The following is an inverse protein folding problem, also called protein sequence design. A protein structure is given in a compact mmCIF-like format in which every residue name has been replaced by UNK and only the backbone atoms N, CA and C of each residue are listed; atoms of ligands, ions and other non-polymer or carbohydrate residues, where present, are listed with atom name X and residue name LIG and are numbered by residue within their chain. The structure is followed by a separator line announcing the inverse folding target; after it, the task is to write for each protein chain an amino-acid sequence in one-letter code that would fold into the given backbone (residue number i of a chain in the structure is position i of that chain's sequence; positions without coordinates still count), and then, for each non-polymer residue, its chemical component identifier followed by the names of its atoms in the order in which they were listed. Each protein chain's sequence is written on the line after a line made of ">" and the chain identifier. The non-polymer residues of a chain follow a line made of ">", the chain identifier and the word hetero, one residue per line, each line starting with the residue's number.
data_IF_775488685410
#
_entry.id   IF_775488685410
#
_cell.length_a   1.000
_cell.length_b   1.000
_cell.length_c   1.000
_cell.angle_alpha   90.00
_cell.angle_beta   90.00
_cell.angle_gamma   90.00
#
_symmetry.space_group_name_H-M   'P 1'
#
loop_
_entity.id
_entity.type
_entity.pdbx_description
1 polymer ?
#
# COMPACT_ATOMS: atom_id res chain seq x y z
N UNK A 1 -35.53 -0.51 35.65
CA UNK A 1 -35.13 0.78 35.59
C UNK A 1 -33.30 0.54 35.86
N UNK A 2 -33.43 -0.05 37.42
CA UNK A 2 -31.71 -0.19 37.63
C UNK A 2 -30.62 -0.93 36.96
N UNK A 3 -30.86 -1.89 36.15
CA UNK A 3 -30.26 -2.63 35.56
C UNK A 3 -29.67 -1.67 34.48
N UNK A 4 -30.28 -1.38 33.90
CA UNK A 4 -30.30 0.03 32.24
C UNK A 4 -28.91 0.34 33.03
N UNK A 5 -29.35 1.29 34.51
CA UNK A 5 -27.81 2.06 34.67
C UNK A 5 -26.80 1.64 35.32
N UNK A 6 -26.61 0.40 36.02
CA UNK A 6 -25.39 -0.29 36.31
C UNK A 6 -24.55 -0.48 34.99
N UNK A 7 -25.05 -1.16 33.51
CA UNK A 7 -24.66 -1.90 32.86
C UNK A 7 -23.98 -0.43 31.80
N UNK A 8 -24.52 0.84 31.77
CA UNK A 8 -24.23 1.96 31.57
C UNK A 8 -22.78 2.53 31.69
N UNK A 9 -22.88 2.72 33.21
CA UNK A 9 -21.89 3.17 34.26
C UNK A 9 -20.51 1.78 34.00
N UNK A 10 -20.32 0.65 33.39
CA UNK A 10 -19.45 -0.13 33.30
C UNK A 10 -18.81 0.24 31.85
N UNK A 11 -19.89 0.34 30.90
CA UNK A 11 -19.05 0.59 29.73
C UNK A 11 -18.50 2.01 29.66
N UNK A 12 -19.08 2.55 30.49
CA UNK A 12 -18.17 4.30 30.38
C UNK A 12 -17.00 4.27 31.40
N UNK A 13 -16.99 3.20 32.48
CA UNK A 13 -15.44 3.45 32.68
C UNK A 13 -14.88 2.20 32.07
N UNK A 14 -15.12 1.74 31.27
CA UNK A 14 -13.89 0.50 30.56
C UNK A 14 -13.66 1.34 29.63
N UNK A 15 -14.58 2.33 28.87
CA UNK A 15 -13.92 3.58 27.52
C UNK A 15 -13.00 3.84 28.25
N UNK A 16 -12.89 4.50 29.15
CA UNK A 16 -11.99 5.97 29.76
C UNK A 16 -10.40 5.06 30.30
N UNK A 17 -11.10 3.86 30.68
CA UNK A 17 -9.66 3.37 30.74
C UNK A 17 -8.99 3.20 29.56
N UNK A 18 -9.88 2.61 28.65
CA UNK A 18 -8.83 2.06 27.21
C UNK A 18 -8.52 3.68 26.69
N UNK A 19 -9.10 4.74 26.71
CA UNK A 19 -8.73 6.16 26.43
C UNK A 19 -7.45 6.47 27.00
N UNK A 20 -6.89 6.44 28.54
CA UNK A 20 -6.56 6.37 29.50
C UNK A 20 -4.79 6.03 29.38
N UNK A 21 -5.53 4.33 28.24
CA UNK A 21 -4.42 3.76 28.18
C UNK A 21 -3.42 4.04 26.96
N UNK A 22 -4.51 4.54 26.12
CA UNK A 22 -4.00 5.15 24.43
C UNK A 22 -2.75 6.31 24.80
N UNK A 23 -3.15 6.88 26.03
CA UNK A 23 -3.12 8.10 26.68
C UNK A 23 -1.20 7.99 26.83
N UNK A 24 -1.44 6.95 27.99
CA UNK A 24 -0.10 6.75 28.84
C UNK A 24 0.68 5.95 27.75
N UNK A 25 0.35 5.47 26.88
CA UNK A 25 1.13 4.70 25.70
C UNK A 25 1.44 6.06 24.95
N UNK A 26 0.84 6.73 24.44
CA UNK A 26 1.61 8.33 23.51
C UNK A 26 2.17 8.96 23.97
N UNK A 27 2.15 9.25 25.67
CA UNK A 27 3.24 10.32 26.59
C UNK A 27 4.59 9.44 26.67
N UNK A 28 4.47 8.16 26.80
CA UNK A 28 5.52 7.38 26.86
C UNK A 28 6.34 7.27 25.98
N UNK A 29 5.93 7.09 24.50
CA UNK A 29 6.76 6.96 23.22
C UNK A 29 7.30 8.56 23.28
N UNK A 30 7.07 9.36 24.00
CA UNK A 30 7.27 10.50 23.44
C UNK A 30 8.59 11.46 24.84
N UNK A 31 8.59 10.45 25.43
CA UNK A 31 9.86 11.03 26.76
C UNK A 31 11.47 10.91 26.22
N UNK A 32 11.57 10.78 24.79
CA UNK A 32 13.19 10.63 24.38
C UNK A 32 13.21 11.79 23.23
N UNK A 33 11.90 13.05 22.97
CA UNK A 33 12.31 14.33 22.76
C UNK A 33 12.00 15.10 23.58
N UNK A 34 13.24 16.11 23.95
CA UNK A 34 13.41 16.83 25.07
C UNK A 34 12.64 18.63 24.31
N UNK A 35 12.00 18.49 23.30
CA UNK A 35 11.48 19.84 22.84
C UNK A 35 10.39 19.72 22.15
N UNK A 36 9.22 20.58 22.85
CA UNK A 36 7.92 21.05 22.62
C UNK A 36 6.66 20.06 23.18
N UNK A 37 6.97 20.21 24.75
CA UNK A 37 5.66 19.76 25.82
C UNK A 37 4.13 20.88 25.62
N UNK A 38 4.70 22.15 25.06
CA UNK A 38 3.32 22.92 24.58
C UNK A 38 2.87 22.83 23.50
N UNK A 39 3.07 22.11 22.50
CA UNK A 39 2.25 21.85 21.28
C UNK A 39 1.08 20.84 21.80
N UNK A 40 1.66 20.21 22.72
CA UNK A 40 0.61 18.65 22.47
C UNK A 40 -0.95 19.05 23.72
N UNK A 41 -0.56 20.40 24.10
CA UNK A 41 -2.12 20.65 25.29
C UNK A 41 -2.82 21.65 23.98
N UNK A 42 -2.02 22.05 23.16
CA UNK A 42 -3.50 23.01 22.67
C UNK A 42 -3.55 21.83 21.49
N UNK A 43 -3.05 20.99 20.95
CA UNK A 43 -4.17 19.52 20.18
C UNK A 43 -5.10 19.29 21.30
N UNK A 44 -4.66 18.93 22.33
CA UNK A 44 -5.96 18.41 22.80
C UNK A 44 -7.56 19.12 23.36
N UNK A 45 -6.79 20.46 23.73
CA UNK A 45 -8.04 21.34 23.90
C UNK A 45 -8.80 22.01 22.53
N UNK A 46 -7.93 21.59 21.10
CA UNK A 46 -8.91 21.39 20.24
C UNK A 46 -9.48 20.24 19.87
N UNK A 47 -9.45 19.33 20.33
CA UNK A 47 -10.01 17.88 19.84
C UNK A 47 -11.07 17.86 20.87
N UNK A 48 -10.96 18.76 22.18
CA UNK A 48 -11.93 18.36 22.97
C UNK A 48 -13.23 19.53 22.97
N UNK A 49 -12.67 20.80 22.13
CA UNK A 49 -13.57 21.40 21.28
C UNK A 49 -14.62 20.96 20.48
N UNK A 50 -14.52 20.00 19.33
CA UNK A 50 -14.76 19.55 18.44
C UNK A 50 -15.26 18.50 18.56
N UNK A 51 -15.50 17.64 19.47
CA UNK A 51 -16.06 16.56 20.12
C UNK A 51 -17.19 17.07 21.06
N UNK A 52 -17.38 18.47 21.64
CA UNK A 52 -18.92 19.42 22.01
C UNK A 52 -19.48 19.63 21.09
N UNK A 53 -18.76 20.00 19.88
CA UNK A 53 -19.88 20.28 18.81
C UNK A 53 -20.82 19.77 18.17
N UNK A 54 -20.29 18.18 17.90
CA UNK A 54 -20.60 17.36 17.16
C UNK A 54 -21.78 16.75 18.09
N UNK A 55 -21.75 16.96 19.06
CA UNK A 55 -23.03 15.97 20.45
C UNK A 55 -24.16 16.45 20.11
N UNK A 56 -24.86 17.13 19.45
CA UNK A 56 -26.20 17.22 19.91
C UNK A 56 -26.57 16.93 18.26
N UNK A 57 -26.31 16.71 16.95
CA UNK A 57 -27.19 16.03 15.96
C UNK A 57 -27.27 15.05 15.90
N UNK A 58 -27.67 14.31 16.93
CA UNK A 58 -27.89 13.21 16.64
C UNK A 58 -29.06 12.24 17.44
N UNK A 59 -30.38 13.05 17.31
CA UNK A 59 -31.62 12.52 17.86
C UNK A 59 -33.00 12.97 17.43
N UNK A 60 -33.00 12.87 15.80
CA UNK A 60 -33.86 13.66 15.06
C UNK A 60 -34.20 12.31 14.11
N UNK A 61 -33.44 11.67 13.87
CA UNK A 61 -33.83 10.76 12.66
C UNK A 61 -33.70 9.08 12.67
N UNK A 62 -34.44 8.36 13.32
CA UNK A 62 -35.03 7.10 13.85
C UNK A 62 -36.32 7.16 13.96
N UNK A 63 -36.83 7.39 13.51
CA UNK A 63 -38.47 7.21 13.35
C UNK A 63 -39.17 7.19 11.51
N UNK A 64 -38.59 7.32 10.90
CA UNK A 64 -39.29 7.45 9.32
C UNK A 64 -38.70 6.22 8.23
N UNK A 65 -38.38 5.05 8.82
CA UNK A 65 -38.08 3.79 7.37
C UNK A 65 -39.00 2.90 8.55
N UNK A 66 -40.41 2.88 8.37
CA UNK A 66 -41.17 1.65 8.81
C UNK A 66 -42.32 1.36 7.95
N UNK A 67 -42.43 1.58 6.85
CA UNK A 67 -43.39 1.51 5.42
C UNK A 67 -43.10 0.40 4.38
N UNK A 68 -43.59 -0.38 3.80
CA UNK A 68 -42.99 -0.92 2.31
C UNK A 68 -42.42 -1.23 1.51
N UNK A 69 -41.63 -2.18 1.10
CA UNK A 69 -42.60 -2.92 0.15
C UNK A 69 -42.57 -4.41 0.38
N UNK A 70 -43.77 -5.08 -0.57
CA UNK A 70 -43.72 -6.79 -0.81
C UNK A 70 -44.16 -7.26 -1.53
N UNK A 71 -43.32 -8.26 -2.13
CA UNK A 71 -43.32 -9.31 -3.49
C UNK A 71 -42.86 -8.63 -4.81
N UNK A 72 -42.24 -9.63 -5.60
CA UNK A 72 -42.57 -11.22 -5.46
C UNK A 72 -41.61 -11.66 -6.75
N UNK A 73 -41.61 -12.92 -6.57
CA UNK A 73 -40.74 -13.98 -7.23
C UNK A 73 -41.16 -14.20 -8.82
N UNK A 74 -40.58 -14.31 -9.63
CA UNK A 74 -40.98 -15.68 -10.64
C UNK A 74 -39.22 -16.77 -11.01
N UNK A 75 -40.42 -17.41 -11.00
CA UNK A 75 -39.29 -19.04 -11.64
C UNK A 75 -39.08 -18.71 -12.88
N UNK A 76 -38.16 -19.45 -13.58
CA UNK A 76 -37.98 -19.82 -14.71
C UNK A 76 -36.52 -20.43 -14.73
N UNK A 77 -37.10 -21.80 -15.03
CA UNK A 77 -36.59 -23.18 -16.37
C UNK A 77 -35.65 -23.21 -16.68
N UNK A 78 -35.18 -24.54 -17.42
CA UNK A 78 -34.49 -25.01 -17.67
C UNK A 78 -33.87 -24.63 -19.26
N UNK A 79 -32.73 -24.83 -19.64
CA UNK A 79 -31.94 -25.78 -20.48
C UNK A 79 -32.39 -25.04 -22.15
N UNK A 80 -31.99 -25.20 -23.52
CA UNK A 80 -30.60 -26.17 -23.22
C UNK A 80 -29.17 -25.71 -23.89
N UNK A 81 -28.29 -26.78 -23.56
CA UNK A 81 -26.83 -26.41 -24.74
C UNK A 81 -26.57 -26.89 -26.13
N UNK A 82 -25.86 -25.53 -26.86
CA UNK A 82 -25.12 -25.58 -28.00
C UNK A 82 -24.12 -25.86 -27.37
N UNK A 83 -23.46 -27.31 -27.68
CA UNK A 83 -22.42 -28.05 -28.39
C UNK A 83 -21.95 -27.40 -29.90
N UNK A 84 -21.11 -26.60 -29.92
CA UNK A 84 -20.52 -26.32 -31.73
C UNK A 84 -18.97 -25.70 -30.99
N UNK A 85 -17.90 -26.79 -31.56
CA UNK A 85 -16.93 -26.46 -32.06
C UNK A 85 -16.28 -26.00 -33.26
N UNK A 86 -15.36 -24.70 -32.86
CA UNK A 86 -15.10 -23.80 -34.04
C UNK A 86 -14.51 -24.35 -34.29
N UNK A 87 -13.64 -24.65 -35.30
CA UNK A 87 -12.35 -25.49 -35.88
C UNK A 87 -10.95 -24.34 -35.87
N UNK A 88 -9.72 -25.14 -35.72
CA UNK A 88 -8.96 -24.26 -35.52
C UNK A 88 -7.95 -23.35 -36.64
N UNK A 89 -8.49 -21.94 -36.23
CA UNK A 89 -8.26 -21.16 -37.11
C UNK A 89 -6.66 -20.66 -36.65
N UNK A 90 -6.15 -21.39 -37.79
CA UNK A 90 -4.45 -20.75 -37.95
C UNK A 90 -3.86 -19.23 -37.60
N UNK A 91 -3.54 -19.25 -36.33
CA UNK A 91 -3.02 -18.02 -36.31
C UNK A 91 -1.97 -17.41 -37.35
N UNK A 92 -2.09 -15.92 -38.06
CA UNK A 92 -0.88 -15.63 -38.71
C UNK A 92 -0.01 -15.46 -37.96
N UNK A 93 1.36 -15.55 -38.45
CA UNK A 93 2.90 -15.44 -37.82
C UNK A 93 2.97 -13.71 -37.73
N UNK A 94 3.20 -13.12 -36.26
CA UNK A 94 2.97 -11.68 -36.57
C UNK A 94 4.02 -11.05 -37.35
N UNK A 95 4.20 -9.94 -38.69
CA UNK A 95 4.60 -9.86 -38.75
C UNK A 95 5.65 -8.50 -38.05
N UNK A 96 6.99 -8.65 -37.92
CA UNK A 96 7.89 -7.86 -36.74
C UNK A 96 7.71 -6.64 -36.98
N UNK A 97 6.87 -5.73 -36.21
CA UNK A 97 6.68 -4.01 -36.39
C UNK A 97 8.47 -4.00 -35.97
N UNK A 98 8.84 -2.89 -36.83
CA UNK A 98 10.06 -2.34 -36.49
C UNK A 98 9.49 -0.67 -36.13
N UNK A 99 9.33 -0.61 -34.56
CA UNK A 99 9.50 0.89 -34.60
C UNK A 99 10.20 1.25 -33.68
N UNK A 100 11.55 1.53 -33.88
CA UNK A 100 12.52 2.30 -32.52
C UNK A 100 12.25 3.29 -32.37
N UNK A 101 11.18 3.79 -31.16
CA UNK A 101 11.20 4.64 -30.41
C UNK A 101 11.99 4.76 -29.33
N UNK A 102 13.08 6.08 -30.01
CA UNK A 102 14.54 6.55 -28.82
C UNK A 102 13.88 6.84 -27.76
N UNK A 103 13.54 6.44 -26.56
CA UNK A 103 13.47 6.64 -25.41
C UNK A 103 14.44 7.55 -24.75
N UNK A 104 14.51 8.49 -24.14
CA UNK A 104 15.64 8.98 -23.77
C UNK A 104 16.33 8.74 -22.47
N UNK A 105 17.62 8.00 -23.13
CA UNK A 105 18.41 7.67 -21.97
C UNK A 105 18.55 8.55 -20.91
N UNK A 106 18.28 7.85 -20.00
CA UNK A 106 18.54 8.52 -18.42
C UNK A 106 20.19 8.85 -18.81
N UNK A 107 20.86 10.07 -18.46
CA UNK A 107 21.92 10.55 -17.95
C UNK A 107 22.26 10.50 -16.29
N UNK A 108 22.31 9.32 -16.32
CA UNK A 108 22.90 9.33 -14.66
C UNK A 108 24.28 10.04 -13.92
N UNK A 109 24.23 10.70 -13.37
CA UNK A 109 25.53 11.15 -12.80
C UNK A 109 26.08 9.80 -11.60
N UNK A 110 27.57 10.00 -12.52
CA UNK A 110 28.07 8.72 -12.07
C UNK A 110 28.67 9.06 -10.44
N UNK A 111 28.37 8.27 -9.70
CA UNK A 111 28.78 7.31 -8.92
C UNK A 111 28.93 5.88 -9.17
N UNK A 112 30.01 5.17 -9.73
CA UNK A 112 29.54 4.11 -10.37
C UNK A 112 29.67 3.14 -9.47
N UNK A 113 28.42 2.71 -9.03
CA UNK A 113 27.63 1.52 -8.44
C UNK A 113 27.33 0.52 -9.10
N UNK A 114 27.81 -0.42 -9.04
CA UNK A 114 27.85 -1.90 -9.70
C UNK A 114 26.90 -2.69 -9.25
N UNK A 115 25.40 -2.10 -9.30
CA UNK A 115 24.00 -2.32 -8.99
C UNK A 115 23.00 -2.93 -10.14
N UNK A 116 23.42 -4.22 -10.32
CA UNK A 116 22.68 -4.70 -12.01
C UNK A 116 20.89 -4.17 -11.33
N UNK A 117 20.81 -3.02 -12.21
CA UNK A 117 19.19 -3.12 -12.42
C UNK A 117 18.35 -2.99 -13.60
N UNK A 118 19.03 -4.37 -14.37
CA UNK A 118 18.33 -4.81 -15.86
C UNK A 118 16.68 -5.48 -15.38
N UNK A 119 16.55 -6.01 -14.23
CA UNK A 119 15.37 -6.84 -13.80
C UNK A 119 13.76 -5.85 -13.70
N UNK A 120 14.20 -4.52 -13.83
CA UNK A 120 12.97 -3.62 -13.92
C UNK A 120 12.50 -3.32 -15.47
N UNK A 121 12.24 -4.20 -16.33
CA UNK A 121 12.20 -4.39 -17.68
C UNK A 121 10.91 -3.08 -17.93
N UNK A 122 10.01 -3.28 -17.00
CA UNK A 122 8.61 -2.27 -17.45
C UNK A 122 8.80 -0.86 -16.81
N UNK A 123 10.38 -0.63 -16.02
CA UNK A 123 10.26 0.88 -15.87
C UNK A 123 11.27 2.14 -17.01
N UNK A 124 10.50 3.50 -16.71
CA UNK A 124 10.97 3.96 -17.73
C UNK A 124 12.54 4.48 -17.37
N UNK A 125 12.75 4.14 -15.96
CA UNK A 125 14.37 4.61 -15.21
C UNK A 125 14.37 4.11 -14.02
N UNK A 126 15.68 3.95 -13.61
CA UNK A 126 15.80 3.56 -12.29
C UNK A 126 16.87 4.43 -11.70
N UNK A 127 16.45 4.75 -10.64
CA UNK A 127 17.57 5.78 -9.91
C UNK A 127 18.10 4.93 -8.67
N UNK A 128 19.16 5.08 -8.40
CA UNK A 128 20.07 4.03 -7.52
C UNK A 128 20.65 5.41 -6.32
N UNK A 129 20.72 5.43 -4.94
CA UNK A 129 21.31 5.89 -4.37
C UNK A 129 22.29 4.76 -3.58
N UNK A 130 23.53 4.74 -4.08
CA UNK A 130 24.40 4.19 -3.41
C UNK A 130 24.59 4.40 -1.84
N UNK A 131 24.42 4.20 -0.39
CA UNK A 131 25.23 4.44 0.54
C UNK A 131 25.48 3.26 1.41
N UNK A 132 26.14 2.33 0.79
CA UNK A 132 26.79 0.92 1.21
C UNK A 132 27.33 0.97 2.07
N UNK A 133 28.68 1.52 1.69
CA UNK A 133 29.94 2.03 2.54
C UNK A 133 29.71 2.63 4.10
N UNK A 134 28.80 4.17 4.49
CA UNK A 134 28.83 5.01 5.47
C UNK A 134 27.31 4.12 5.88
N UNK A 135 26.28 3.65 5.32
CA UNK A 135 25.07 3.38 6.44
C UNK A 135 24.58 2.06 5.97
N UNK A 136 25.30 1.16 5.51
CA UNK A 136 24.97 -0.50 4.71
C UNK A 136 23.57 -0.30 4.26
N UNK A 137 22.84 0.79 3.64
CA UNK A 137 21.90 1.35 2.86
C UNK A 137 21.51 1.59 1.35
N UNK A 138 20.66 1.21 0.91
CA UNK A 138 20.46 1.35 -0.87
C UNK A 138 19.11 2.07 -1.13
N UNK A 139 19.28 3.28 -1.71
CA UNK A 139 17.79 3.80 -1.99
C UNK A 139 17.74 3.29 -3.24
N UNK A 140 16.85 2.78 -3.73
CA UNK A 140 16.09 2.61 -5.11
C UNK A 140 14.77 3.01 -5.68
N UNK A 141 14.92 4.06 -6.34
CA UNK A 141 13.68 4.40 -7.01
C UNK A 141 13.19 4.12 -8.39
N UNK A 142 11.77 3.01 -8.94
CA UNK A 142 11.70 2.63 -9.99
C UNK A 142 10.62 3.86 -10.42
N UNK A 143 10.77 4.45 -11.37
CA UNK A 143 10.02 5.90 -12.21
C UNK A 143 8.91 4.13 -13.63
N UNK A 144 8.17 4.51 -12.97
CA UNK A 144 7.24 3.52 -14.13
C UNK A 144 6.26 4.63 -14.72
N UNK A 145 5.96 4.48 -16.37
CA UNK A 145 4.67 4.74 -16.92
C UNK A 145 3.56 5.15 -16.05
N UNK A 146 2.72 6.32 -15.73
CA UNK A 146 1.69 6.44 -15.57
C UNK A 146 0.77 6.48 -16.63
N UNK A 147 -0.92 6.10 -16.18
CA UNK A 147 -1.93 6.03 -17.05
C UNK A 147 -2.44 7.21 -18.04
N UNK A 148 -2.65 6.88 -19.49
CA UNK A 148 -2.96 6.20 -19.51
C UNK A 148 -2.14 4.90 -20.14
N UNK A 149 -1.06 5.22 -20.60
CA UNK A 149 0.25 4.50 -21.19
C UNK A 149 1.06 3.57 -20.44
N UNK A 150 1.00 3.71 -19.15
CA UNK A 150 1.66 2.61 -18.49
C UNK A 150 0.31 1.68 -17.56
N UNK A 151 0.41 1.04 -16.23
CA UNK A 151 -0.26 0.73 -15.60
C UNK A 151 -1.20 1.48 -14.09
N UNK A 152 -2.00 0.66 -14.17
CA UNK A 152 -2.52 1.65 -12.28
C UNK A 152 -1.42 1.94 -11.58
N UNK A 153 -1.69 2.42 -10.51
CA UNK A 153 -0.66 2.36 -8.85
C UNK A 153 -0.37 1.27 -8.67
N UNK A 154 -1.22 0.69 -8.56
CA UNK A 154 -1.32 -0.92 -7.41
C UNK A 154 -1.02 -1.69 -8.39
N UNK A 155 -1.10 -1.70 -9.79
CA UNK A 155 -0.69 -3.31 -10.94
C UNK A 155 1.08 -2.52 -11.34
N UNK A 156 1.43 -1.15 -11.03
CA UNK A 156 3.09 -0.61 -11.06
C UNK A 156 3.75 -1.51 -9.89
N UNK A 157 2.95 -1.16 -8.43
CA UNK A 157 3.60 -1.75 -7.26
C UNK A 157 3.96 -3.13 -7.17
N UNK A 158 2.77 -3.65 -7.49
CA UNK A 158 3.18 -5.44 -8.11
C UNK A 158 3.92 -5.72 -8.36
N UNK A 159 4.39 -4.97 -10.07
CA UNK A 159 4.99 -5.89 -10.98
C UNK A 159 6.57 -5.22 -10.25
N UNK A 160 7.24 -3.84 -9.37
CA UNK A 160 8.34 -3.57 -8.99
C UNK A 160 8.52 -4.60 -7.75
N UNK A 161 7.27 -5.09 -7.31
CA UNK A 161 7.62 -6.15 -5.97
C UNK A 161 7.88 -7.61 -6.18
N UNK A 162 7.36 -7.61 -7.31
CA UNK A 162 7.93 -8.96 -7.58
C UNK A 162 9.23 -9.13 -8.76
N UNK A 163 9.92 -8.06 -9.01
CA UNK A 163 11.37 -7.95 -9.95
C UNK A 163 11.81 -7.18 -8.74
N UNK A 164 11.40 -6.80 -7.66
CA UNK A 164 12.60 -6.62 -6.25
C UNK A 164 13.12 -7.80 -5.70
N UNK A 165 12.14 -8.99 -6.01
CA UNK A 165 12.55 -10.32 -5.57
C UNK A 165 13.84 -10.71 -6.12
N UNK A 166 14.21 -10.86 -7.29
CA UNK A 166 15.36 -11.13 -8.26
C UNK A 166 16.20 -9.81 -7.59
N UNK A 167 16.41 -8.70 -7.33
CA UNK A 167 17.27 -8.03 -7.37
C UNK A 167 17.54 -8.01 -5.60
N UNK A 168 16.53 -8.09 -4.78
CA UNK A 168 17.56 -8.77 -3.61
C UNK A 168 18.06 -9.72 -3.47
N UNK A 169 18.53 -10.72 -4.52
CA UNK A 169 19.42 -11.88 -4.35
C UNK A 169 20.80 -12.18 -5.32
N UNK A 170 20.71 -10.48 -5.51
CA UNK A 170 22.45 -9.99 -5.98
C UNK A 170 23.11 -9.67 -4.84
N UNK A 171 24.44 -10.45 -5.60
CA UNK A 171 25.57 -10.76 -4.42
C UNK A 171 26.41 -9.43 -4.34
N UNK A 172 26.13 -8.31 -5.33
CA UNK A 172 26.58 -7.01 -4.93
C UNK A 172 25.54 -6.30 -3.61
N UNK A 173 24.61 -6.86 -3.65
CA UNK A 173 23.87 -6.80 -2.46
C UNK A 173 23.80 -7.05 -0.96
N UNK A 174 24.96 -7.78 -0.59
CA UNK A 174 25.48 -8.40 0.36
C UNK A 174 25.79 -7.73 1.63
N UNK A 175 26.50 -6.56 1.39
CA UNK A 175 26.71 -5.68 1.81
C UNK A 175 25.42 -4.70 2.71
N UNK A 176 24.23 -4.68 1.90
CA UNK A 176 23.07 -3.74 2.34
C UNK A 176 22.81 -4.84 3.67
N UNK A 177 22.15 -3.73 5.02
CA UNK A 177 21.52 -4.08 5.63
C UNK A 177 19.37 -4.03 5.46
N UNK A 178 19.36 -2.67 4.58
CA UNK A 178 18.47 -1.82 4.53
C UNK A 178 18.16 -1.88 2.93
N UNK A 179 17.21 -1.25 2.34
CA UNK A 179 16.99 -1.00 1.06
C UNK A 179 15.70 -0.62 0.82
N UNK A 180 15.58 0.86 0.86
CA UNK A 180 14.37 1.44 0.73
C UNK A 180 14.02 1.26 -1.09
N UNK A 181 12.57 1.29 -1.11
CA UNK A 181 12.57 0.77 -3.01
C UNK A 181 11.03 1.61 -2.73
N UNK A 182 11.45 2.70 -3.99
CA UNK A 182 10.08 3.47 -3.93
C UNK A 182 10.01 3.02 -5.61
N UNK A 183 8.48 3.50 -5.81
CA UNK A 183 7.51 3.00 -6.94
C UNK A 183 7.17 4.70 -7.15
N UNK A 184 7.68 5.17 -8.47
CA UNK A 184 7.12 6.57 -8.74
C UNK A 184 6.35 6.62 -10.00
N UNK A 185 5.43 7.04 -10.31
CA UNK A 185 4.79 7.12 -11.47
C UNK A 185 4.48 8.98 -11.70
N UNK A 186 4.69 9.19 -13.19
CA UNK A 186 4.59 10.57 -13.18
C UNK A 186 5.78 11.86 -12.66
N UNK A 187 6.45 11.20 -11.83
CA UNK A 187 7.27 11.97 -10.48
C UNK A 187 6.64 11.80 -9.61
N UNK A 188 5.53 11.08 -9.01
CA UNK A 188 5.38 11.22 -7.78
C UNK A 188 5.69 9.71 -7.15
N UNK A 189 5.76 9.66 -5.96
CA UNK A 189 6.03 8.59 -5.62
C UNK A 189 4.69 7.84 -4.64
N UNK A 190 4.37 6.87 -5.57
CA UNK A 190 2.51 6.00 -5.17
C UNK A 190 3.36 4.86 -4.08
N UNK A 191 4.42 4.20 -3.74
CA UNK A 191 4.22 3.06 -2.84
C UNK A 191 6.06 3.75 -2.49
N UNK A 192 6.36 3.27 -1.38
CA UNK A 192 7.71 3.80 -0.24
C UNK A 192 7.48 1.90 0.43
N UNK A 193 8.50 1.39 0.33
CA UNK A 193 9.29 0.46 1.40
C UNK A 193 10.64 0.11 1.58
N UNK A 194 10.62 -0.41 3.18
CA UNK A 194 12.20 -0.17 3.25
C UNK A 194 11.94 -2.14 3.59
N UNK A 195 12.97 -2.49 3.15
CA UNK A 195 13.13 -3.99 3.06
C UNK A 195 14.70 -4.21 4.09
N UNK A 196 14.61 -5.11 5.29
CA UNK A 196 15.32 -5.55 5.27
C UNK A 196 15.93 -7.03 5.08
N UNK A 197 17.45 -6.96 4.92
CA UNK A 197 17.63 -7.88 4.21
C UNK A 197 17.97 -9.00 5.01
N UNK A 198 18.38 -9.17 6.57
CA UNK A 198 18.36 -9.95 7.44
C UNK A 198 17.28 -10.66 7.38
N UNK A 199 15.99 -10.48 7.13
CA UNK A 199 14.55 -11.14 7.59
C UNK A 199 14.27 -11.59 6.60
N UNK A 200 14.71 -11.17 4.84
CA UNK A 200 14.19 -11.41 4.03
C UNK A 200 15.09 -13.00 3.70
N UNK A 201 13.92 -13.67 3.36
CA UNK A 201 13.92 -15.49 3.38
C UNK A 201 12.89 -15.52 1.82
N UNK A 202 13.76 -16.00 0.76
CA UNK A 202 14.02 -16.04 -0.88
C UNK A 202 12.89 -17.44 -0.48
N UNK A 203 11.48 -17.47 -1.07
CA UNK A 203 10.51 -18.50 -0.97
C UNK A 203 9.53 -18.45 -2.35
N UNK A 204 8.61 -19.64 -2.35
CA UNK A 204 7.55 -19.53 -3.64
C UNK A 204 6.90 -18.60 -3.75
N UNK A 205 6.38 -17.87 -2.14
CA UNK A 205 5.64 -16.40 -2.58
C UNK A 205 6.24 -15.06 -2.51
N UNK A 206 6.62 -15.24 -4.02
CA UNK A 206 7.36 -13.89 -4.02
C UNK A 206 7.47 -12.41 -3.02
N UNK A 207 5.95 -12.24 -3.41
CA UNK A 207 5.63 -10.95 -3.01
C UNK A 207 5.60 -11.07 -0.97
N UNK A 208 5.04 -12.00 -0.89
CA UNK A 208 5.00 -12.15 0.89
C UNK A 208 6.57 -12.40 1.17
N UNK A 209 7.51 -12.82 0.93
CA UNK A 209 8.71 -12.82 0.83
C UNK A 209 9.80 -11.33 1.09
N UNK A 210 8.97 -10.26 0.25
CA UNK A 210 9.38 -9.00 0.73
C UNK A 210 8.36 -8.39 1.73
N UNK A 211 7.46 -8.91 1.18
CA UNK A 211 6.50 -7.24 2.86
C UNK A 211 6.46 -8.22 3.96
N UNK A 212 6.69 -9.29 4.55
CA UNK A 212 7.31 -9.89 5.92
C UNK A 212 8.13 -9.59 6.34
N UNK A 213 9.48 -8.88 5.27
CA UNK A 213 10.66 -8.65 5.65
C UNK A 213 10.89 -6.78 5.06
N UNK A 214 9.71 -6.29 5.19
CA UNK A 214 9.74 -5.24 5.07
C UNK A 214 8.55 -3.73 5.64
N UNK A 215 8.82 -3.02 5.83
CA UNK A 215 8.04 -2.04 6.59
C UNK A 215 8.04 -1.21 5.30
N UNK A 216 6.01 -0.91 5.13
CA UNK A 216 5.80 0.13 4.22
C UNK A 216 5.65 1.25 4.82
N UNK A 217 6.45 2.22 4.20
CA UNK A 217 6.84 3.62 4.61
C UNK A 217 5.95 4.76 4.06
N UNK A 218 5.04 4.19 2.99
CA UNK A 218 4.33 5.13 2.31
C UNK A 218 3.53 4.32 1.12
N UNK A 219 2.37 4.66 1.10
CA UNK A 219 1.31 3.60 0.07
C UNK A 219 -0.03 4.84 -0.10
N UNK A 220 0.10 5.09 -1.34
CA UNK A 220 -1.11 5.76 -2.00
C UNK A 220 -2.30 5.15 -1.48
N UNK A 221 -3.97 6.19 -2.29
CA UNK A 221 -5.16 4.94 -2.12
C UNK A 221 -4.80 3.86 -3.15
N UNK A 222 -4.81 3.95 -4.14
CA UNK A 222 -5.07 3.61 -4.92
C UNK A 222 -4.21 1.95 -4.98
N UNK A 223 -3.00 2.24 -4.64
CA UNK A 223 -2.72 0.99 -4.23
C UNK A 223 -2.56 0.05 -2.89
N UNK A 224 -3.65 1.21 -1.87
CA UNK A 224 -3.88 0.30 -0.45
C UNK A 224 -5.48 -0.67 -1.36
N UNK A 225 -5.86 0.12 -2.01
CA UNK A 225 -7.30 -0.54 -2.57
C UNK A 225 -7.30 -1.58 -4.05
N UNK A 226 -5.76 -1.31 -4.10
CA UNK A 226 -5.74 -2.25 -5.30
C UNK A 226 -4.91 -4.10 -4.60
N UNK A 227 -4.75 -3.94 -3.50
CA UNK A 227 -3.80 -4.77 -2.29
C UNK A 227 -4.88 -5.09 -1.80
N UNK A 228 -5.90 -4.81 -1.70
CA UNK A 228 -7.23 -5.22 -0.46
C UNK A 228 -8.27 -6.18 -1.92
N UNK A 229 -8.34 -5.66 -2.61
CA UNK A 229 -8.79 -6.32 -4.05
C UNK A 229 -8.34 -8.00 -4.30
N UNK A 230 -6.73 -7.87 -3.94
CA UNK A 230 -6.01 -8.81 -4.11
C UNK A 230 -5.53 -9.68 -2.93
N UNK A 231 -6.21 -9.45 -1.93
CA UNK A 231 -5.77 -9.63 -0.54
C UNK A 231 -3.96 -10.48 -0.44
N UNK A 232 -3.33 -9.28 -0.51
CA UNK A 232 -1.88 -8.84 -0.31
C UNK A 232 -1.49 -8.14 0.18
N UNK A 233 -1.83 -7.25 1.06
CA UNK A 233 -1.57 -6.32 2.17
C UNK A 233 -2.39 -5.51 3.00
#
# INVERSE_FOLDING_TARGET
>A
MWISLVVGLGFFACLSLLALSILFFVLKKRSKAKKSIASSIVLFALLFITAQIFGEEKQAEAEKMVASTTHSSPSSTLSPSPSLSPAPTQTPSPTPLATASASPKPTSAQNATTVNTQMFDFAKSVEVVDNLAEKKHLDLTVNMVGEPDGPNPGLATEHVLVQTYEFLQQDELSGAKTITIKVAQDNEIVTQITVNKEKFVAGEYLIDSILDASKIDLMNEDVIEYGKILERW
#
